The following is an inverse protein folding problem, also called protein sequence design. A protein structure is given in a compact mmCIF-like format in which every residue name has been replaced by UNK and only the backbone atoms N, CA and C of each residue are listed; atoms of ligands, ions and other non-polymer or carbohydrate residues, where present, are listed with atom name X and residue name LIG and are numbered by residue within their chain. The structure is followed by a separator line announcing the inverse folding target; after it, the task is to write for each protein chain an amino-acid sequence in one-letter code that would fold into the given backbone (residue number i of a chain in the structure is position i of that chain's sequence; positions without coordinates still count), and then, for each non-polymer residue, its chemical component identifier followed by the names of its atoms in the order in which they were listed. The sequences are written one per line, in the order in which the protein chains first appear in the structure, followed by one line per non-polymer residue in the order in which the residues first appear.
data_IF_075815313604
#
_entry.id   IF_075815313604
#
_cell.length_a   1.000
_cell.length_b   1.000
_cell.length_c   1.000
_cell.angle_alpha   90.00
_cell.angle_beta   90.00
_cell.angle_gamma   90.00
#
_symmetry.space_group_name_H-M   'P 1'
#
loop_
_entity.id
_entity.type
_entity.pdbx_description
1 polymer ?
#
# COMPACT_ATOMS: atom_id res chain seq x y z
N UNK A 1 -27.24 -78.80 41.97
CA UNK A 1 -26.91 -79.32 40.69
C UNK A 1 -27.21 -78.29 39.66
N UNK A 2 -25.85 -77.93 38.53
CA UNK A 2 -25.59 -77.17 37.57
C UNK A 2 -25.38 -75.97 38.10
N UNK A 3 -24.29 -75.39 38.05
CA UNK A 3 -23.27 -74.87 37.17
C UNK A 3 -23.66 -73.55 35.97
N UNK A 4 -22.77 -72.90 36.63
CA UNK A 4 -22.69 -71.70 36.01
C UNK A 4 -22.91 -70.97 34.90
N UNK A 5 -23.16 -69.28 35.27
CA UNK A 5 -22.97 -68.61 33.95
C UNK A 5 -21.87 -67.36 34.54
N UNK A 6 -20.37 -67.30 34.34
CA UNK A 6 -20.03 -65.88 34.42
C UNK A 6 -20.40 -64.56 33.15
N UNK A 7 -20.89 -63.73 33.71
CA UNK A 7 -20.75 -62.29 33.04
C UNK A 7 -19.82 -61.49 33.42
N UNK A 8 -18.54 -61.65 32.69
CA UNK A 8 -17.63 -60.60 32.67
C UNK A 8 -18.06 -59.20 32.32
N UNK A 9 -18.10 -57.99 32.89
CA UNK A 9 -18.37 -56.96 32.92
C UNK A 9 -16.99 -55.92 32.09
N UNK A 10 -17.14 -55.95 31.08
CA UNK A 10 -15.59 -55.30 29.93
C UNK A 10 -15.95 -53.95 30.32
N UNK A 11 -15.29 -53.10 31.11
CA UNK A 11 -14.92 -51.92 31.00
C UNK A 11 -14.54 -51.27 29.65
N UNK A 12 -15.07 -50.61 29.13
CA UNK A 12 -14.69 -49.75 27.78
C UNK A 12 -13.69 -48.71 28.07
N UNK A 13 -12.53 -48.62 28.05
CA UNK A 13 -11.69 -46.78 28.45
C UNK A 13 -11.80 -46.59 26.93
N UNK A 14 -12.36 -45.75 26.77
CA UNK A 14 -12.50 -44.64 26.03
C UNK A 14 -11.54 -43.66 25.92
N UNK A 15 -10.30 -44.06 24.63
CA UNK A 15 -9.27 -42.88 24.96
C UNK A 15 -9.60 -41.66 23.76
N UNK A 16 -10.08 -40.58 24.62
CA UNK A 16 -10.26 -39.30 23.87
C UNK A 16 -8.65 -38.89 23.30
N UNK A 17 -8.99 -39.27 22.11
CA UNK A 17 -7.84 -38.13 21.40
C UNK A 17 -7.75 -36.63 21.07
N UNK A 18 -7.35 -35.83 21.51
CA UNK A 18 -7.45 -34.56 21.43
C UNK A 18 -6.43 -34.09 19.91
N UNK A 19 -7.18 -34.08 18.59
CA UNK A 19 -6.98 -33.59 17.76
C UNK A 19 -6.30 -32.16 18.01
N UNK A 20 -5.44 -31.70 18.77
CA UNK A 20 -5.56 -30.14 18.18
C UNK A 20 -4.70 -29.98 16.53
N UNK A 21 -5.58 -28.67 16.08
CA UNK A 21 -5.33 -28.30 14.57
C UNK A 21 -4.37 -27.76 14.90
N UNK A 22 -3.36 -28.74 14.68
CA UNK A 22 -2.34 -27.62 14.06
C UNK A 22 -2.29 -26.85 12.90
N UNK A 23 -2.52 -25.37 13.36
CA UNK A 23 -2.98 -23.94 12.34
C UNK A 23 -1.50 -24.07 11.71
N UNK A 24 -1.34 -25.25 10.36
CA UNK A 24 -0.36 -24.72 9.77
C UNK A 24 -0.14 -23.17 9.21
N UNK A 25 0.44 -22.02 10.08
CA UNK A 25 0.67 -21.20 9.40
C UNK A 25 1.97 -21.57 7.75
N UNK A 26 0.38 -21.25 6.87
CA UNK A 26 1.21 -21.33 5.57
C UNK A 26 2.45 -20.31 5.76
N UNK A 27 3.10 -20.59 5.12
CA UNK A 27 4.04 -19.32 4.68
C UNK A 27 3.31 -18.23 3.67
N UNK A 28 3.44 -17.23 4.31
CA UNK A 28 2.59 -16.15 3.21
C UNK A 28 3.49 -16.31 2.22
N UNK A 29 3.11 -17.10 1.25
CA UNK A 29 3.72 -16.58 -0.15
C UNK A 29 3.79 -15.11 -0.28
N UNK A 30 4.77 -14.56 -0.36
CA UNK A 30 5.35 -12.72 -0.08
C UNK A 30 3.67 -12.55 -1.06
N UNK A 31 2.82 -12.14 -0.38
CA UNK A 31 1.69 -11.37 -1.41
C UNK A 31 1.71 -10.27 -2.36
N UNK A 32 1.89 -10.62 -3.74
CA UNK A 32 2.46 -9.31 -4.47
C UNK A 32 1.92 -8.21 -4.08
N UNK A 33 2.69 -7.06 -3.57
CA UNK A 33 1.96 -5.86 -3.30
C UNK A 33 1.04 -5.72 -4.42
N UNK A 34 -0.07 -4.55 -4.21
CA UNK A 34 -1.22 -4.34 -4.73
C UNK A 34 -0.81 -2.61 -5.34
N UNK A 35 0.07 -1.87 -5.26
CA UNK A 35 0.90 -0.87 -5.82
C UNK A 35 2.51 -1.67 -6.62
N UNK A 36 1.86 -1.54 -7.83
CA UNK A 36 2.56 -2.25 -8.95
C UNK A 36 3.95 -1.23 -9.43
N UNK A 37 5.12 -1.47 -9.90
CA UNK A 37 5.57 -0.11 -10.92
C UNK A 37 6.00 -0.68 -12.19
N UNK A 38 5.97 0.06 -13.45
CA UNK A 38 6.19 -0.33 -14.57
C UNK A 38 7.86 -0.45 -14.79
N UNK A 39 8.51 0.58 -13.78
CA UNK A 39 9.93 0.10 -14.31
C UNK A 39 11.14 0.15 -13.15
N UNK A 40 12.05 -0.29 -13.20
CA UNK A 40 12.85 -0.89 -11.86
C UNK A 40 13.42 0.61 -11.19
N UNK A 41 13.36 1.63 -11.51
CA UNK A 41 13.62 2.81 -10.95
C UNK A 41 12.55 3.14 -10.27
N UNK A 42 11.41 2.90 -10.97
CA UNK A 42 9.94 3.40 -9.49
C UNK A 42 9.94 1.97 -8.92
N UNK A 43 10.37 1.00 -8.86
CA UNK A 43 10.33 -0.34 -7.75
C UNK A 43 10.80 0.45 -6.89
N UNK A 44 12.47 0.65 -7.40
CA UNK A 44 13.49 1.49 -6.19
C UNK A 44 12.70 2.55 -5.32
N UNK A 45 12.17 3.25 -6.23
CA UNK A 45 11.11 5.07 -5.65
C UNK A 45 10.53 4.39 -4.14
N UNK A 46 9.55 3.17 -4.64
CA UNK A 46 8.17 2.90 -3.82
C UNK A 46 8.91 1.83 -2.24
N UNK A 47 9.84 1.26 -2.95
CA UNK A 47 11.44 0.43 -2.08
C UNK A 47 11.86 1.60 -1.17
N UNK A 48 12.15 2.64 -1.46
CA UNK A 48 12.68 3.76 -1.09
C UNK A 48 11.88 4.63 0.15
N UNK A 49 11.23 5.10 -0.23
CA UNK A 49 10.22 5.62 0.25
C UNK A 49 9.24 4.42 1.41
N UNK A 50 9.28 2.89 1.02
CA UNK A 50 8.49 1.83 2.73
C UNK A 50 9.70 1.65 3.16
N UNK A 51 10.83 1.73 2.76
CA UNK A 51 12.62 1.62 3.88
C UNK A 51 12.70 2.79 5.08
N UNK A 52 12.16 4.39 4.21
CA UNK A 52 12.15 5.72 5.19
C UNK A 52 11.23 6.07 5.77
N UNK A 53 10.00 5.58 5.45
CA UNK A 53 8.95 5.99 6.11
C UNK A 53 7.83 5.18 6.53
N UNK A 54 7.14 5.57 7.63
CA UNK A 54 6.22 4.44 8.15
C UNK A 54 5.30 5.12 7.54
N UNK A 55 4.95 6.54 7.59
CA UNK A 55 3.80 6.92 6.64
C UNK A 55 3.50 6.33 5.51
N UNK A 56 4.56 6.06 4.77
CA UNK A 56 4.80 5.59 3.19
C UNK A 56 4.04 3.62 3.39
N UNK A 57 4.67 3.05 4.09
CA UNK A 57 4.43 2.08 4.75
C UNK A 57 3.09 1.92 5.00
N UNK A 58 2.02 2.47 5.44
CA UNK A 58 0.80 2.58 6.05
C UNK A 58 -0.43 2.83 4.97
N UNK A 59 0.27 3.63 3.60
CA UNK A 59 -0.20 4.17 2.44
C UNK A 59 -0.56 2.45 1.95
N UNK A 60 0.90 1.93 1.25
CA UNK A 60 0.60 1.01 0.49
C UNK A 60 0.20 -0.33 1.17
N UNK A 61 0.26 -0.45 2.52
CA UNK A 61 -0.73 -1.57 3.51
C UNK A 61 -2.14 -1.23 2.94
N UNK A 62 -2.10 0.03 3.24
CA UNK A 62 -3.69 -0.01 3.01
C UNK A 62 -4.25 -0.50 1.95
N UNK A 63 -3.44 0.07 0.73
CA UNK A 63 -3.62 -0.63 -0.40
C UNK A 63 -3.53 -1.98 -0.96
N UNK A 64 -2.65 -2.72 -0.13
CA UNK A 64 -2.62 -4.19 -0.10
C UNK A 64 -4.06 -4.97 0.79
N UNK A 65 -4.23 -4.28 1.64
CA UNK A 65 -5.31 -4.72 2.28
C UNK A 65 -6.68 -4.21 1.75
N UNK A 66 -7.02 -3.99 0.29
CA UNK A 66 -8.12 -2.99 -0.75
C UNK A 66 -8.09 -4.15 -1.87
N UNK A 67 -8.97 -4.26 -2.21
CA UNK A 67 -9.62 -4.48 -3.75
C UNK A 67 -9.32 -3.49 -4.92
N UNK A 68 -8.35 -2.94 -4.41
CA UNK A 68 -7.76 -1.94 -5.40
C UNK A 68 -6.06 -2.61 -5.76
N UNK A 69 -6.05 -2.45 -7.08
CA UNK A 69 -4.55 -2.41 -7.68
C UNK A 69 -3.79 -1.57 -8.51
N UNK A 70 -2.80 -0.57 -7.89
CA UNK A 70 -2.51 0.76 -8.50
C UNK A 70 -0.83 0.19 -9.23
N UNK A 71 -1.39 0.44 -10.24
CA UNK A 71 0.26 1.06 -11.53
C UNK A 71 0.51 1.65 -11.48
N UNK A 72 1.77 2.05 -10.78
CA UNK A 72 2.80 3.65 -10.74
C UNK A 72 3.87 3.52 -12.46
N UNK A 73 3.77 4.40 -13.03
CA UNK A 73 4.56 5.06 -13.83
C UNK A 73 4.96 6.55 -14.32
N UNK A 74 5.86 6.58 -14.62
CA UNK A 74 6.46 7.75 -14.94
C UNK A 74 5.78 8.39 -16.10
N UNK A 75 5.95 9.73 -16.16
CA UNK A 75 5.18 10.26 -17.37
C UNK A 75 6.14 11.90 -17.79
N UNK A 76 5.96 12.04 -18.56
CA UNK A 76 6.43 13.53 -19.49
C UNK A 76 4.60 13.82 -19.27
N UNK A 77 3.97 14.92 -18.14
CA UNK A 77 3.25 15.75 -18.41
C UNK A 77 3.44 17.13 -19.42
N UNK A 78 2.32 17.49 -20.49
CA UNK A 78 2.56 19.06 -21.37
C UNK A 78 2.54 20.11 -20.29
N UNK A 79 1.44 20.27 -19.67
CA UNK A 79 1.35 20.81 -18.24
C UNK A 79 2.28 21.44 -17.11
N UNK A 80 3.22 22.29 -16.98
CA UNK A 80 4.45 22.26 -16.39
C UNK A 80 3.98 22.10 -14.68
N UNK A 81 2.78 22.32 -14.44
CA UNK A 81 1.84 22.34 -13.16
C UNK A 81 1.46 20.72 -12.72
N UNK A 82 1.50 20.08 -13.59
CA UNK A 82 1.05 18.78 -13.12
C UNK A 82 1.88 18.17 -12.75
N UNK A 83 2.29 17.55 -11.18
CA UNK A 83 3.61 16.51 -11.34
C UNK A 83 3.09 15.16 -10.84
N UNK A 84 2.16 14.87 -10.67
CA UNK A 84 1.34 13.67 -10.20
C UNK A 84 -0.31 13.64 -10.54
N UNK A 85 -0.45 13.00 -11.04
CA UNK A 85 -2.20 11.98 -10.82
C UNK A 85 -2.34 10.85 -11.19
N UNK A 86 -3.48 10.09 -9.94
CA UNK A 86 -3.97 9.32 -9.94
C UNK A 86 -5.89 9.19 -11.12
N UNK A 87 -5.79 7.81 -11.86
CA UNK A 87 -6.61 7.68 -12.39
C UNK A 87 -7.20 6.44 -12.54
N UNK A 88 -9.18 6.25 -12.56
CA UNK A 88 -9.36 4.50 -12.44
C UNK A 88 -9.26 4.05 -14.07
N UNK A 89 -8.27 2.95 -14.17
CA UNK A 89 -7.93 2.43 -15.53
C UNK A 89 -9.31 1.47 -15.78
N UNK A 90 -9.88 0.65 -14.50
CA UNK A 90 -10.85 -0.30 -14.65
C UNK A 90 -11.59 -0.71 -13.69
N UNK A 91 -12.78 -1.43 -13.40
CA UNK A 91 -12.73 -2.29 -12.34
C UNK A 91 -13.76 -3.50 -13.52
N UNK A 92 -13.40 -4.95 -12.92
CA UNK A 92 -13.38 -5.83 -13.51
C UNK A 92 -13.88 -7.02 -12.22
N UNK A 93 -14.86 -7.13 -12.02
CA UNK A 93 -15.70 -8.30 -11.14
C UNK A 93 -15.05 -7.33 -9.59
N UNK A 94 -14.33 -7.94 -8.15
CA UNK A 94 -14.63 -7.35 -7.61
C UNK A 94 -13.16 -6.36 -7.20
N UNK A 95 -11.92 -6.58 -8.44
CA UNK A 95 -10.54 -6.09 -8.44
C UNK A 95 -11.23 -4.50 -9.42
N UNK A 96 -10.00 -3.28 -8.59
CA UNK A 96 -10.61 -2.26 -9.35
C UNK A 96 -9.17 -1.83 -9.72
N UNK A 97 -8.73 -1.25 -10.81
CA UNK A 97 -7.16 -0.98 -11.11
C UNK A 97 -7.40 0.46 -11.31
N UNK A 98 -6.08 1.07 -10.81
CA UNK A 98 -5.81 2.55 -11.24
C UNK A 98 -4.42 2.61 -11.74
N UNK A 99 -4.18 4.01 -12.27
CA UNK A 99 -2.79 4.60 -12.21
C UNK A 99 -2.52 5.10 -12.16
N UNK A 100 -1.38 5.29 -11.02
CA UNK A 100 -0.91 6.91 -10.38
C UNK A 100 0.42 7.14 -11.56
N UNK A 101 0.42 8.25 -12.32
CA UNK A 101 1.53 8.78 -13.02
C UNK A 101 2.31 10.18 -12.61
N UNK A 102 3.65 9.99 -11.94
CA UNK A 102 4.50 10.89 -11.95
C UNK A 102 5.56 11.42 -12.64
N UNK A 103 5.77 12.76 -12.33
CA UNK A 103 7.10 13.38 -13.35
C UNK A 103 7.87 13.03 -13.18
N UNK A 104 8.72 12.33 -14.32
CA UNK A 104 10.22 11.64 -14.46
C UNK A 104 11.29 12.43 -14.19
N UNK A 105 11.10 13.90 -14.44
CA UNK A 105 12.24 14.83 -14.11
C UNK A 105 12.34 15.38 -12.88
N UNK A 106 11.65 15.30 -11.87
CA UNK A 106 11.57 15.46 -10.34
C UNK A 106 13.31 15.18 -9.93
N UNK A 107 13.72 15.82 -8.91
CA UNK A 107 14.42 15.18 -7.65
C UNK A 107 14.06 14.36 -7.22
N UNK A 108 14.80 12.81 -6.74
CA UNK A 108 14.21 12.42 -5.82
C UNK A 108 13.38 12.24 -4.82
N UNK A 109 13.74 13.36 -3.80
CA UNK A 109 12.79 13.41 -2.96
C UNK A 109 11.70 14.59 -3.05
N UNK A 110 11.29 14.84 -4.31
CA UNK A 110 10.01 15.12 -4.97
C UNK A 110 9.32 14.18 -5.73
N UNK A 111 9.89 13.25 -5.98
CA UNK A 111 9.61 11.98 -6.61
C UNK A 111 8.36 11.08 -5.84
N UNK A 112 9.26 11.25 -4.68
CA UNK A 112 8.61 10.57 -3.23
C UNK A 112 7.42 11.19 -2.76
N UNK A 113 7.82 12.55 -2.46
CA UNK A 113 6.45 13.54 -2.47
C UNK A 113 5.26 13.25 -2.70
N UNK A 114 5.51 13.41 -4.43
CA UNK A 114 4.18 13.19 -5.39
C UNK A 114 3.80 11.86 -5.31
N UNK A 115 4.34 10.92 -5.54
CA UNK A 115 4.05 9.74 -4.94
C UNK A 115 3.23 8.98 -3.89
N UNK A 116 4.02 9.48 -2.62
CA UNK A 116 3.30 9.59 -1.13
C UNK A 116 1.86 10.26 -1.31
N UNK A 117 1.41 11.61 -1.88
CA UNK A 117 0.16 12.34 -2.49
C UNK A 117 -0.77 11.44 -3.59
N UNK A 118 0.01 10.42 -4.26
CA UNK A 118 -0.90 10.17 -5.33
C UNK A 118 -1.52 8.91 -4.94
N UNK A 119 -0.58 8.13 -3.45
CA UNK A 119 -0.88 7.03 -2.98
C UNK A 119 -1.88 7.31 -1.87
N UNK A 120 -2.12 8.53 -1.25
CA UNK A 120 -3.05 8.94 -0.43
C UNK A 120 -4.72 9.05 -0.92
N UNK A 121 -4.62 9.42 -2.15
CA UNK A 121 -5.82 9.71 -2.67
C UNK A 121 -6.04 8.08 -3.54
N UNK A 122 -5.00 7.49 -3.76
CA UNK A 122 -5.47 5.68 -3.97
C UNK A 122 -6.09 4.68 -2.47
N UNK A 123 -5.41 5.54 -1.31
CA UNK A 123 -6.30 5.06 -0.22
C UNK A 123 -7.75 5.78 -0.11
N UNK A 124 -7.94 6.54 -0.25
CA UNK A 124 -9.25 7.51 -0.26
C UNK A 124 -10.25 6.58 -1.48
N UNK A 125 -9.80 6.24 -2.65
CA UNK A 125 -10.09 5.53 -3.61
C UNK A 125 -10.69 4.08 -2.95
N UNK A 126 -9.79 3.21 -2.35
CA UNK A 126 -9.49 2.06 -1.83
C UNK A 126 -10.79 1.77 -0.89
N UNK A 127 -10.72 3.06 0.02
CA UNK A 127 -11.81 3.13 1.20
C UNK A 127 -13.34 3.43 0.29
N UNK A 128 -13.27 3.30 -0.30
CA UNK A 128 -14.90 3.82 -1.21
C UNK A 128 -14.78 2.88 -2.19
N UNK A 129 -15.25 1.96 -1.94
CA UNK A 129 -15.37 0.78 -2.92
C UNK A 129 -16.53 0.54 -4.12
N UNK A 130 -17.61 1.60 -4.27
CA UNK A 130 -18.38 2.32 -4.94
C UNK A 130 -17.86 3.27 -6.29
N UNK A 131 -16.61 3.75 -5.63
CA UNK A 131 -15.99 4.07 -7.02
C UNK A 131 -15.30 3.24 -7.86
N UNK A 132 -16.01 3.04 -9.03
CA UNK A 132 -15.77 2.17 -10.12
C UNK A 132 -15.62 2.46 -11.69
N UNK A 133 -15.66 3.62 -11.85
CA UNK A 133 -15.94 4.46 -13.32
C UNK A 133 -15.32 6.19 -12.98
N UNK A 134 -15.19 6.64 -13.97
CA UNK A 134 -15.22 7.99 -14.07
C UNK A 134 -16.34 8.73 -13.30
N UNK A 135 -17.52 8.48 -13.95
CA UNK A 135 -18.45 9.39 -13.11
C UNK A 135 -18.52 9.08 -11.77
N UNK A 136 -18.11 7.79 -11.03
CA UNK A 136 -18.31 7.68 -9.22
C UNK A 136 -16.58 8.22 -8.98
N UNK A 137 -15.89 8.50 -9.43
CA UNK A 137 -14.63 8.74 -9.54
C UNK A 137 -14.96 10.36 -9.54
N UNK A 138 -15.18 10.77 -10.06
CA UNK A 138 -15.67 12.61 -10.06
C UNK A 138 -16.60 12.99 -8.87
N UNK A 139 -17.52 12.15 -8.74
CA UNK A 139 -18.40 12.22 -8.03
C UNK A 139 -17.86 12.41 -6.92
N UNK A 140 -16.81 11.15 -6.18
CA UNK A 140 -16.25 11.00 -5.18
C UNK A 140 -15.44 12.48 -4.60
N UNK A 141 -14.68 12.58 -5.59
CA UNK A 141 -13.96 14.20 -5.33
C UNK A 141 -14.40 15.10 -5.36
N UNK A 142 -15.35 15.47 -6.30
CA UNK A 142 -16.57 16.34 -6.07
C UNK A 142 -16.97 16.80 -4.69
N UNK A 143 -17.34 15.52 -3.81
CA UNK A 143 -17.78 15.64 -2.92
C UNK A 143 -17.40 16.33 -1.69
N UNK A 144 -15.52 15.38 -1.93
CA UNK A 144 -14.32 15.33 -0.82
C UNK A 144 -13.08 15.93 -0.43
N UNK A 145 -13.50 16.40 -1.64
CA UNK A 145 -12.17 17.63 -2.17
C UNK A 145 -12.09 18.77 -2.73
N UNK A 146 -11.48 19.36 -2.88
CA UNK A 146 -11.40 21.08 -3.49
C UNK A 146 -10.90 20.96 -5.39
N UNK A 147 -11.51 21.58 -6.00
CA UNK A 147 -11.43 22.18 -7.32
C UNK A 147 -10.16 22.55 -7.42
N UNK A 148 -9.06 21.94 -8.00
CA UNK A 148 -7.97 23.10 -8.38
C UNK A 148 -7.02 23.32 -9.66
N UNK A 149 -8.12 22.09 -10.41
CA UNK A 149 -7.80 22.50 -11.96
C UNK A 149 -8.81 22.45 -12.69
N UNK A 150 -9.62 22.71 -13.68
CA UNK A 150 -10.38 22.50 -14.85
C UNK A 150 -9.63 22.83 -16.22
N UNK A 151 -9.46 21.73 -16.54
CA UNK A 151 -8.57 21.81 -18.35
C UNK A 151 -10.15 20.99 -18.99
N UNK A 152 -10.33 21.97 -20.28
CA UNK A 152 -11.99 21.18 -21.15
C UNK A 152 -12.67 20.46 -19.95
N UNK A 153 -12.57 18.94 -20.43
CA UNK A 153 -13.74 18.13 -20.00
C UNK A 153 -13.22 17.41 -18.35
N UNK A 154 -11.85 17.44 -18.29
CA UNK A 154 -10.70 17.27 -16.95
C UNK A 154 -10.70 18.01 -15.90
N UNK A 155 -11.18 17.31 -14.66
CA UNK A 155 -10.96 17.93 -13.01
C UNK A 155 -10.05 17.27 -12.80
N UNK A 156 -9.62 18.25 -11.75
CA UNK A 156 -8.35 17.88 -11.00
C UNK A 156 -8.64 18.20 -9.40
N UNK A 157 -8.83 17.37 -8.58
CA UNK A 157 -9.47 17.69 -7.18
C UNK A 157 -7.88 17.54 -6.56
N UNK A 158 -8.40 18.25 -5.15
CA UNK A 158 -7.44 18.13 -4.21
C UNK A 158 -7.70 17.74 -3.37
N UNK A 159 -7.09 16.87 -1.96
CA UNK A 159 -7.75 16.81 -0.80
C UNK A 159 -6.37 17.10 0.50
N UNK A 160 -7.08 17.82 1.89
CA UNK A 160 -6.40 18.34 2.85
C UNK A 160 -5.68 16.98 3.11
N UNK A 161 -5.59 15.69 3.16
CA UNK A 161 -5.39 14.52 3.76
C UNK A 161 -4.26 14.02 3.01
N UNK A 162 -4.39 14.20 1.41
CA UNK A 162 -3.18 13.63 0.31
C UNK A 162 -2.06 15.04 0.33
N UNK A 163 -2.41 16.33 0.85
CA UNK A 163 -1.32 17.00 1.21
C UNK A 163 -0.79 16.87 2.58
N UNK A 164 -1.80 16.52 3.88
CA UNK A 164 -0.73 16.42 4.93
C UNK A 164 0.37 15.07 4.97
N UNK A 165 0.06 13.76 4.33
CA UNK A 165 0.22 12.50 3.86
C UNK A 165 1.70 12.64 3.58
N UNK A 166 1.50 13.39 2.23
CA UNK A 166 2.64 13.84 1.26
C UNK A 166 3.68 14.79 2.43
N UNK A 167 3.39 15.15 3.26
CA UNK A 167 4.51 16.07 4.31
C UNK A 167 4.86 15.45 5.24
N UNK A 168 3.86 14.44 5.71
CA UNK A 168 4.41 13.57 7.03
C UNK A 168 5.44 12.71 6.30
N UNK A 169 5.19 12.18 5.04
CA UNK A 169 6.26 11.15 4.18
C UNK A 169 7.35 11.86 4.21
N UNK A 170 7.32 13.40 4.22
CA UNK A 170 8.59 13.91 3.95
C UNK A 170 9.19 14.00 4.83
N UNK A 171 8.71 14.56 5.55
CA UNK A 171 9.37 14.74 7.19
C UNK A 171 10.22 13.56 7.53
N UNK A 172 9.72 12.41 7.51
CA UNK A 172 9.88 11.01 7.75
C UNK A 172 11.22 10.70 7.25
N UNK A 173 11.56 10.89 5.86
CA UNK A 173 12.30 10.52 5.34
C UNK A 173 13.56 11.63 5.13
N UNK A 174 13.67 13.03 5.60
CA UNK A 174 14.49 13.70 5.95
C UNK A 174 15.22 13.23 7.19
N UNK A 175 14.36 12.80 8.24
CA UNK A 175 14.70 12.33 9.60
C UNK A 175 15.81 10.83 9.58
N UNK A 176 15.15 10.18 8.37
CA UNK A 176 15.70 8.71 8.03
C UNK A 176 17.46 9.09 7.35
N UNK A 177 17.37 10.13 6.57
CA UNK A 177 18.83 10.71 5.77
C UNK A 177 19.58 11.44 6.84
N UNK A 178 19.07 11.78 7.98
CA UNK A 178 19.86 12.80 8.94
C UNK A 178 20.71 11.37 9.82
N UNK A 179 19.51 10.43 9.76
CA UNK A 179 20.57 9.01 10.63
C UNK A 179 21.23 8.26 10.00
N UNK A 180 20.81 8.17 8.48
CA UNK A 180 22.24 7.37 7.77
C UNK A 180 23.35 8.48 7.61
N UNK A 181 23.31 9.32 7.59
CA UNK A 181 24.31 10.62 7.63
C UNK A 181 25.62 10.49 8.56
N UNK A 182 24.44 10.20 9.79
CA UNK A 182 25.10 10.52 10.97
C UNK A 182 25.80 8.52 11.20
N UNK A 183 25.22 7.61 11.20
CA UNK A 183 25.57 6.40 11.04
C UNK A 183 26.97 6.49 10.14
N UNK A 184 27.09 7.01 9.43
CA UNK A 184 27.96 6.68 8.16
C UNK A 184 29.70 7.62 8.42
N UNK A 185 29.16 8.97 9.30
CA UNK A 185 30.34 10.48 10.03
C UNK A 185 30.97 9.21 11.14
N UNK A 186 30.10 8.18 11.65
CA UNK A 186 30.66 7.67 12.70
C UNK A 186 31.28 6.26 12.42
N UNK A 187 31.16 5.56 11.26
CA UNK A 187 31.73 4.76 10.87
C UNK A 187 33.25 4.77 10.36
N UNK A 188 33.17 5.85 9.88
CA UNK A 188 34.44 6.38 9.10
C UNK A 188 35.42 7.14 10.59
N UNK A 189 34.98 7.86 11.47
CA UNK A 189 35.70 8.54 12.19
C UNK A 189 36.18 7.17 13.15
N UNK A 190 35.56 5.80 13.04
CA UNK A 190 36.05 4.76 13.46
C UNK A 190 37.37 3.87 12.93
N UNK A 191 37.05 4.16 11.76
CA UNK A 191 37.87 3.64 10.66
C UNK A 191 39.48 4.22 10.63
N UNK A 192 39.38 5.61 11.08
CA UNK A 192 40.42 6.62 11.37
C UNK A 192 41.57 6.66 12.71
N UNK A 193 40.91 5.57 13.49
CA UNK A 193 41.50 5.49 14.61
C UNK A 193 42.11 4.44 15.02
#
# INVERSE_FOLDING_TARGET
MRIDTFTRAAAALTLLILVSPAAASEPSAARSTSVRADDAGLKELIAEGAAGSAAFRALVGAIDQSNLVVYVRCRLFPELELRGRLGLVSATGAIRFAAIEIACYQPRAAQLAILAHELQHAVEIASAPWVVDAATFERFYADTGELVRRDGLARAYETPAAVEQARRVHLELLDADKHHAGARGAAEGAALR
#
